data_IF_777107882478
#
_entry.id   IF_777107882478
#
_cell.length_a   1.000
_cell.length_b   1.000
_cell.length_c   1.000
_cell.angle_alpha   90.00
_cell.angle_beta   90.00
_cell.angle_gamma   90.00
#
_symmetry.space_group_name_H-M   'P 1'
#
loop_
_entity.id
_entity.type
_entity.pdbx_description
1 polymer ?
#
# COMPACT_ATOMS: atom_id res chain seq x y z
N UNK A 1 -15.55 -0.32 15.81
CA UNK A 1 -15.14 -0.59 14.37
C UNK A 1 -16.12 -0.94 13.81
N UNK A 2 -16.84 -2.19 13.46
CA UNK A 2 -18.08 -2.14 12.42
C UNK A 2 -18.78 -0.62 12.72
N UNK A 3 -19.09 -0.14 13.76
CA UNK A 3 -20.31 1.27 13.14
C UNK A 3 -19.28 2.10 12.92
N UNK A 4 -18.55 2.29 12.74
CA UNK A 4 -16.86 3.26 12.15
C UNK A 4 -17.17 3.21 10.47
N UNK A 5 -17.28 1.58 10.57
CA UNK A 5 -16.86 1.56 9.13
C UNK A 5 -18.29 1.65 8.48
N UNK A 6 -19.76 1.34 8.81
CA UNK A 6 -20.94 1.65 8.63
C UNK A 6 -21.16 3.64 8.59
N UNK A 7 -20.69 4.14 9.29
CA UNK A 7 -20.31 5.70 8.58
C UNK A 7 -19.78 5.88 7.87
N UNK A 8 -18.51 5.52 7.51
CA UNK A 8 -17.40 5.71 6.43
C UNK A 8 -18.01 4.94 4.65
N UNK A 9 -19.05 4.32 5.19
CA UNK A 9 -19.34 3.53 3.84
C UNK A 9 -21.00 3.96 3.58
N UNK A 10 -21.70 5.16 4.21
CA UNK A 10 -22.96 5.35 4.27
C UNK A 10 -22.25 6.81 3.80
N UNK A 11 -20.86 7.46 4.03
CA UNK A 11 -20.86 9.40 3.84
C UNK A 11 -21.01 9.71 5.10
N UNK A 12 -21.42 9.07 6.18
CA UNK A 12 -21.34 10.32 7.39
C UNK A 12 -20.26 10.49 7.94
N UNK A 13 -19.03 11.43 7.68
CA UNK A 13 -18.15 11.26 8.63
C UNK A 13 -18.00 12.89 8.84
N UNK A 14 -19.11 13.27 8.99
CA UNK A 14 -18.89 14.81 9.38
C UNK A 14 -18.97 15.18 10.49
N UNK A 15 -19.11 14.03 11.48
CA UNK A 15 -18.79 13.74 12.91
C UNK A 15 -18.24 13.02 13.74
N UNK A 16 -17.03 12.33 12.96
CA UNK A 16 -16.12 11.36 13.65
C UNK A 16 -15.44 12.94 14.38
N UNK A 17 -15.02 12.35 16.03
CA UNK A 17 -14.16 13.31 16.75
C UNK A 17 -14.35 14.96 16.77
N UNK A 18 -15.72 15.35 16.69
CA UNK A 18 -15.44 17.02 16.30
C UNK A 18 -14.65 17.40 15.37
N UNK A 19 -14.11 16.41 13.99
CA UNK A 19 -13.38 16.79 12.61
C UNK A 19 -14.33 16.56 11.40
N UNK A 20 -14.53 17.80 11.00
CA UNK A 20 -14.94 18.07 9.65
C UNK A 20 -14.26 17.29 8.60
N UNK A 21 -14.75 15.49 8.16
CA UNK A 21 -13.84 15.15 7.15
C UNK A 21 -14.72 14.73 5.65
N UNK A 22 -14.30 15.71 5.02
CA UNK A 22 -15.36 15.41 3.83
C UNK A 22 -14.85 14.11 2.79
N UNK A 23 -15.65 14.21 1.38
CA UNK A 23 -15.07 13.37 1.02
C UNK A 23 -14.08 13.55 -0.04
N UNK A 24 -13.66 14.86 0.09
CA UNK A 24 -12.67 15.18 -0.94
C UNK A 24 -11.70 16.40 0.19
N UNK A 25 -10.30 16.98 -0.40
CA UNK A 25 -9.57 17.82 0.23
C UNK A 25 -10.32 19.01 0.06
N UNK A 26 -10.94 19.68 -1.20
CA UNK A 26 -11.77 20.89 -1.14
C UNK A 26 -12.55 21.18 -0.20
N UNK A 27 -13.51 20.67 0.33
CA UNK A 27 -13.87 20.79 1.19
C UNK A 27 -13.22 21.38 2.53
N UNK A 28 -12.35 20.21 2.57
CA UNK A 28 -11.82 20.43 4.24
C UNK A 28 -10.51 21.53 3.88
N UNK A 29 -10.10 21.91 2.74
CA UNK A 29 -9.26 22.78 2.76
C UNK A 29 -10.20 24.63 2.66
N UNK A 30 -11.85 24.56 1.92
CA UNK A 30 -12.14 25.61 2.47
C UNK A 30 -12.79 25.73 3.71
N UNK A 31 -13.25 24.76 4.05
CA UNK A 31 -13.34 24.89 5.74
C UNK A 31 -12.60 25.34 6.45
N UNK A 32 -11.26 24.79 6.27
CA UNK A 32 -10.16 25.39 7.55
C UNK A 32 -9.71 26.63 6.66
N UNK A 33 -9.71 27.33 5.18
CA UNK A 33 -9.57 28.81 5.07
C UNK A 33 -10.99 29.62 5.52
N UNK A 34 -12.07 29.47 5.95
CA UNK A 34 -13.31 30.26 5.80
C UNK A 34 -13.56 30.03 7.59
N UNK A 35 -13.44 29.40 8.10
CA UNK A 35 -13.92 29.13 9.42
C UNK A 35 -12.62 28.89 10.86
N UNK A 36 -11.60 28.98 10.08
CA UNK A 36 -10.51 28.48 10.71
C UNK A 36 -8.71 29.18 10.72
N UNK A 37 -9.19 30.42 9.20
CA UNK A 37 -8.51 30.70 9.14
C UNK A 37 -7.11 30.62 8.39
N UNK A 38 -7.03 29.67 8.27
CA UNK A 38 -5.72 28.76 7.61
C UNK A 38 -5.38 29.51 6.43
N UNK A 39 -4.22 30.02 5.96
CA UNK A 39 -3.24 30.28 4.78
C UNK A 39 -2.77 29.14 3.82
N UNK A 40 -3.16 29.34 3.05
CA UNK A 40 -2.58 28.49 1.68
C UNK A 40 -1.18 28.50 1.10
N UNK A 41 -0.40 27.44 1.41
CA UNK A 41 1.10 27.16 1.10
C UNK A 41 1.25 26.77 0.13
N UNK A 42 1.69 26.80 -0.92
CA UNK A 42 2.34 25.83 -2.21
C UNK A 42 3.82 26.06 -2.15
N UNK A 43 4.17 24.47 -2.07
CA UNK A 43 5.51 24.12 -1.89
C UNK A 43 5.97 23.23 -3.01
N UNK A 44 6.86 23.61 -3.81
CA UNK A 44 7.25 22.79 -4.75
C UNK A 44 8.31 23.42 -6.27
N UNK A 45 8.54 22.47 -6.96
CA UNK A 45 9.20 22.92 -8.65
C UNK A 45 8.47 23.89 -9.36
N UNK A 46 8.72 24.61 -10.46
CA UNK A 46 7.81 25.72 -10.65
C UNK A 46 6.72 24.71 -11.67
N UNK A 47 7.78 24.06 -12.37
CA UNK A 47 5.99 23.66 -13.35
C UNK A 47 5.34 22.77 -12.29
N UNK A 48 5.70 22.42 -11.52
CA UNK A 48 4.28 21.36 -10.66
C UNK A 48 3.45 22.61 -9.78
N UNK A 49 4.09 23.54 -9.21
CA UNK A 49 3.27 24.79 -8.52
C UNK A 49 2.47 25.07 -9.40
N UNK A 50 2.99 25.76 -10.85
CA UNK A 50 2.21 26.41 -11.91
C UNK A 50 0.58 25.42 -12.40
N UNK A 51 0.99 24.10 -11.96
CA UNK A 51 -0.11 22.99 -12.07
C UNK A 51 -1.36 23.30 -10.97
N UNK A 52 -0.55 23.19 -9.84
CA UNK A 52 -1.27 23.45 -8.71
C UNK A 52 -2.27 24.52 -8.54
N UNK A 53 -1.49 25.83 -9.01
CA UNK A 53 -2.31 27.24 -8.78
C UNK A 53 -3.53 26.95 -9.71
N UNK A 54 -2.99 26.48 -11.39
CA UNK A 54 -4.42 26.38 -12.02
C UNK A 54 -5.43 25.98 -11.43
N UNK A 55 -5.07 24.46 -10.84
CA UNK A 55 -6.08 24.03 -10.34
C UNK A 55 -7.02 24.22 -9.10
N UNK A 56 -5.89 24.92 -8.44
CA UNK A 56 -6.76 25.79 -7.29
C UNK A 56 -7.49 27.00 -7.14
N UNK A 57 -7.18 27.20 -8.84
CA UNK A 57 -7.81 28.27 -9.45
C UNK A 57 -9.47 28.06 -10.00
N UNK A 58 -9.66 27.17 -10.20
CA UNK A 58 -10.64 26.25 -10.76
C UNK A 58 -11.74 25.95 -9.57
N UNK A 59 -11.29 25.63 -8.46
CA UNK A 59 -12.00 25.60 -7.19
C UNK A 59 -12.18 27.11 -6.37
N UNK A 60 -11.81 27.94 -7.01
CA UNK A 60 -11.64 29.45 -6.64
C UNK A 60 -11.15 29.83 -5.28
N UNK A 61 -10.07 28.77 -5.24
CA UNK A 61 -8.78 29.34 -4.29
C UNK A 61 -7.24 29.50 -4.46
N UNK A 62 -6.91 30.88 -3.72
CA UNK A 62 -6.02 31.56 -4.42
C UNK A 62 -4.66 30.55 -2.90
N UNK A 63 -3.81 30.73 -3.18
CA UNK A 63 -2.70 30.39 -2.12
C UNK A 63 -1.90 31.75 -1.51
N UNK A 64 -1.45 31.37 -0.76
CA UNK A 64 -0.92 33.07 0.27
C UNK A 64 0.56 33.47 0.21
N UNK A 65 1.23 32.02 0.12
CA UNK A 65 2.59 31.93 -0.08
C UNK A 65 2.54 30.69 -1.48
N UNK A 66 3.82 31.13 -2.24
CA UNK A 66 4.20 30.06 -2.97
C UNK A 66 5.38 29.64 -2.96
N UNK A 67 6.25 28.73 -2.46
CA UNK A 67 7.49 28.66 -2.11
C UNK A 67 8.33 28.02 -3.26
N UNK A 68 9.39 28.10 -3.11
CA UNK A 68 10.49 26.57 -3.86
C UNK A 68 11.40 26.23 -3.24
N UNK A 69 11.58 26.69 -2.22
CA UNK A 69 12.35 25.44 -1.22
C UNK A 69 12.01 25.43 0.33
N UNK A 70 12.17 24.16 0.79
CA UNK A 70 11.88 24.07 2.60
C UNK A 70 12.35 25.04 3.07
N UNK A 71 13.27 26.09 2.83
CA UNK A 71 14.15 26.82 4.10
C UNK A 71 12.85 28.03 3.89
N UNK A 72 12.18 28.18 2.42
CA UNK A 72 11.04 29.12 2.61
C UNK A 72 9.91 29.31 3.49
N UNK A 73 9.48 27.81 4.25
CA UNK A 73 8.77 27.90 5.60
C UNK A 73 9.36 28.43 6.50
N UNK A 74 10.39 28.58 6.65
CA UNK A 74 11.50 29.67 8.11
C UNK A 74 10.68 31.00 7.71
N UNK A 75 10.76 31.62 6.84
CA UNK A 75 9.68 32.70 6.64
C UNK A 75 8.34 32.79 6.56
N UNK A 76 7.40 31.82 7.14
CA UNK A 76 5.94 31.98 7.42
C UNK A 76 6.26 32.96 9.06
N UNK A 77 4.93 33.14 9.46
CA UNK A 77 4.49 33.95 10.79
C UNK A 77 3.93 32.46 11.71
N UNK A 78 4.75 32.37 12.83
CA UNK A 78 4.35 31.23 13.48
C UNK A 78 2.78 31.07 14.49
N UNK A 79 2.34 32.38 14.86
CA UNK A 79 1.43 32.38 15.13
C UNK A 79 0.16 32.24 13.98
N UNK A 80 0.15 31.99 12.91
CA UNK A 80 -0.77 31.91 11.96
C UNK A 80 -0.94 30.29 11.51
N UNK A 81 -1.87 29.82 11.06
CA UNK A 81 -2.07 28.72 11.07
C UNK A 81 -2.15 28.35 8.97
N UNK A 82 -1.33 27.25 9.00
CA UNK A 82 -1.18 27.12 7.44
C UNK A 82 -1.49 25.29 6.67
N UNK A 83 -1.94 25.45 5.71
CA UNK A 83 -2.47 24.29 4.73
C UNK A 83 -1.35 24.68 3.89
N UNK A 84 -0.35 23.03 4.17
CA UNK A 84 0.86 23.24 2.95
C UNK A 84 -0.03 21.86 1.96
N UNK A 85 0.48 22.65 0.69
CA UNK A 85 0.46 21.93 -0.43
C UNK A 85 2.00 21.68 -1.18
N UNK A 86 1.87 20.27 -1.27
CA UNK A 86 3.43 19.91 -1.41
C UNK A 86 3.50 19.38 -3.04
N UNK A 87 4.32 20.29 -3.67
CA UNK A 87 4.20 19.98 -5.39
C UNK A 87 5.44 19.23 -5.79
N UNK A 88 6.69 18.87 -5.29
CA UNK A 88 7.91 18.84 -5.63
C UNK A 88 7.69 16.89 -5.36
N UNK A 89 8.49 16.48 -6.31
CA UNK A 89 8.96 15.03 -7.03
C UNK A 89 9.95 14.81 -5.74
N UNK A 90 10.54 15.39 -4.97
CA UNK A 90 12.13 15.06 -4.66
C UNK A 90 11.26 14.53 -3.23
N UNK A 91 9.96 14.48 -3.01
CA UNK A 91 9.05 14.05 -1.53
C UNK A 91 9.32 12.18 -1.68
N UNK A 92 9.78 11.72 -2.37
CA UNK A 92 10.10 10.21 -2.36
C UNK A 92 11.65 10.05 -1.93
N UNK A 93 12.28 10.93 -1.20
CA UNK A 93 13.87 10.96 -0.76
C UNK A 93 13.54 10.97 0.65
N UNK A 94 14.03 10.63 1.59
CA UNK A 94 14.16 10.04 2.78
C UNK A 94 14.86 11.24 3.62
N UNK A 95 15.76 11.80 3.33
CA UNK A 95 17.05 13.10 3.68
C UNK A 95 15.58 14.34 3.34
N UNK A 96 14.95 14.26 1.96
CA UNK A 96 13.77 15.47 1.84
C UNK A 96 12.98 15.44 2.80
N UNK A 97 12.26 14.07 3.55
CA UNK A 97 10.91 14.33 4.33
C UNK A 97 11.35 14.51 5.44
N UNK A 98 12.98 13.95 5.91
CA UNK A 98 12.99 14.11 7.31
C UNK A 98 13.10 15.63 7.71
N UNK A 99 13.86 16.19 6.62
CA UNK A 99 13.78 17.88 6.59
C UNK A 99 12.55 18.78 6.56
N UNK A 100 11.74 17.93 5.36
CA UNK A 100 10.48 18.62 5.32
C UNK A 100 9.66 18.55 7.06
N UNK A 101 9.56 16.93 7.53
CA UNK A 101 8.42 16.82 9.04
C UNK A 101 9.59 17.99 9.99
N UNK A 102 10.59 18.00 9.93
CA UNK A 102 11.62 18.91 11.05
C UNK A 102 10.86 20.64 10.68
N UNK A 103 10.98 21.33 9.58
CA UNK A 103 11.02 22.38 9.28
C UNK A 103 8.61 22.45 9.36
N UNK A 104 8.30 21.78 8.94
CA UNK A 104 6.41 21.94 9.24
C UNK A 104 6.40 21.66 10.70
N UNK A 105 7.53 20.99 11.70
CA UNK A 105 7.22 21.04 12.91
C UNK A 105 7.48 22.30 13.80
N UNK A 106 8.55 22.87 12.85
CA UNK A 106 9.46 23.79 13.58
C UNK A 106 8.34 25.39 13.23
N UNK A 107 7.87 25.28 12.58
CA UNK A 107 6.51 26.21 11.97
C UNK A 107 4.92 25.62 11.84
N UNK A 108 5.01 25.29 13.10
CA UNK A 108 3.81 24.76 13.39
C UNK A 108 2.88 24.35 12.40
N UNK A 109 3.28 23.72 10.86
CA UNK A 109 2.22 23.35 10.26
C UNK A 109 2.11 21.97 10.27
N UNK A 110 0.33 21.83 10.71
CA UNK A 110 0.05 20.15 11.24
C UNK A 110 -0.76 19.79 10.02
N UNK A 111 -1.12 20.49 8.98
CA UNK A 111 -1.64 20.21 8.11
C UNK A 111 -1.56 20.17 6.50
N UNK A 112 -1.07 19.02 6.00
CA UNK A 112 -0.85 19.72 4.64
C UNK A 112 -1.19 18.48 3.57
N UNK A 113 -1.24 18.64 2.29
CA UNK A 113 -1.34 17.81 1.01
C UNK A 113 -0.31 17.53 -0.23
N UNK A 114 0.11 16.81 -0.65
CA UNK A 114 0.93 16.05 -1.10
C UNK A 114 0.10 15.11 -2.46
N UNK A 115 -0.18 16.40 -3.43
CA UNK A 115 -1.31 15.56 -4.45
C UNK A 115 0.20 15.47 -5.54
N UNK A 116 -0.27 14.02 -5.89
CA UNK A 116 1.06 13.33 -6.56
C UNK A 116 0.41 13.95 -8.08
N UNK A 117 -0.78 14.37 -8.82
CA UNK A 117 -0.92 14.38 -10.04
C UNK A 117 -2.36 15.51 -9.87
N UNK A 118 -1.83 16.25 -9.93
CA UNK A 118 -3.06 17.55 -10.13
C UNK A 118 -3.95 17.56 -10.55
N UNK A 119 -4.26 17.08 -12.10
CA UNK A 119 -5.39 16.65 -12.93
C UNK A 119 -5.95 15.80 -12.57
N UNK A 120 -5.53 14.85 -11.57
CA UNK A 120 -6.15 13.62 -11.23
C UNK A 120 -5.78 13.41 -9.37
N UNK A 121 -6.15 14.82 -8.75
CA UNK A 121 -6.41 14.74 -6.94
C UNK A 121 -8.40 14.30 -7.08
N UNK A 122 -7.84 12.99 -6.58
CA UNK A 122 -9.14 12.27 -6.45
C UNK A 122 -9.95 12.97 -5.96
N UNK A 123 -11.23 13.08 -6.66
CA UNK A 123 -12.38 13.76 -5.92
C UNK A 123 -12.70 12.82 -4.55
N UNK A 124 -12.81 11.43 -4.86
CA UNK A 124 -12.56 10.28 -4.19
C UNK A 124 -12.56 9.08 -5.40
N UNK A 125 -12.46 8.03 -5.07
CA UNK A 125 -11.64 7.14 -5.84
C UNK A 125 -13.22 6.64 -5.77
N UNK A 126 -13.79 6.81 -6.85
CA UNK A 126 -15.42 6.37 -7.33
C UNK A 126 -15.71 4.76 -7.89
N UNK A 127 -14.30 4.55 -8.03
CA UNK A 127 -14.79 2.75 -8.72
C UNK A 127 -14.89 2.21 -6.93
N UNK A 128 -14.07 2.78 -5.91
CA UNK A 128 -13.46 2.17 -4.73
C UNK A 128 -14.81 2.37 -4.03
N UNK A 129 -15.55 4.06 -4.17
CA UNK A 129 -16.69 4.28 -3.20
C UNK A 129 -18.43 3.23 -4.14
N UNK A 130 -17.90 3.06 -5.43
CA UNK A 130 -19.00 2.10 -5.78
C UNK A 130 -19.10 0.61 -5.02
N UNK A 131 -17.85 0.44 -5.25
CA UNK A 131 -17.78 -1.18 -4.90
C UNK A 131 -18.11 -1.28 -3.90
N UNK A 132 -17.69 -0.91 -2.66
CA UNK A 132 -17.75 -0.77 -1.39
C UNK A 132 -19.14 -0.73 -0.96
N UNK A 133 -20.34 0.40 -1.34
CA UNK A 133 -21.44 0.36 -1.39
C UNK A 133 -22.12 -0.69 -1.80
N UNK A 134 -21.93 -1.08 -2.54
CA UNK A 134 -22.43 -2.22 -3.36
C UNK A 134 -22.35 -3.70 -2.53
N UNK A 135 -20.97 -3.33 -1.78
CA UNK A 135 -20.43 -4.71 -1.34
C UNK A 135 -20.52 -4.41 0.43
N UNK A 136 -21.04 -3.10 0.65
CA UNK A 136 -20.97 -3.37 2.16
C UNK A 136 -20.97 -4.11 3.43
N UNK A 137 -22.10 -5.09 2.92
CA UNK A 137 -22.35 -6.35 4.00
C UNK A 137 -20.93 -7.03 4.14
N UNK A 138 -20.45 -7.78 2.62
CA UNK A 138 -19.34 -8.49 2.56
C UNK A 138 -18.03 -7.87 2.87
N UNK A 139 -17.92 -6.63 2.89
CA UNK A 139 -16.41 -5.50 3.59
C UNK A 139 -17.19 -5.75 5.01
N UNK A 140 -18.27 -5.88 5.70
CA UNK A 140 -18.49 -5.75 7.11
C UNK A 140 -17.73 -7.44 6.83
N UNK A 141 -18.51 -8.31 6.57
CA UNK A 141 -18.22 -9.74 7.27
C UNK A 141 -16.57 -9.56 7.42
N UNK A 142 -15.78 -9.21 6.22
CA UNK A 142 -14.67 -8.98 6.00
C UNK A 142 -14.08 -8.64 7.20
N UNK A 143 -14.34 -7.71 7.73
CA UNK A 143 -14.16 -7.10 8.97
C UNK A 143 -13.86 -7.85 10.04
N UNK A 144 -15.28 -8.46 10.14
CA UNK A 144 -15.13 -9.26 11.19
C UNK A 144 -14.66 -10.86 11.36
N UNK A 145 -14.02 -11.10 10.18
CA UNK A 145 -13.10 -12.32 10.13
C UNK A 145 -11.43 -12.25 9.80
N UNK A 146 -11.06 -10.99 10.18
CA UNK A 146 -10.22 -10.14 10.67
C UNK A 146 -9.43 -10.81 11.98
N UNK A 147 -8.14 -11.28 11.73
CA UNK A 147 -7.54 -12.02 12.73
C UNK A 147 -7.35 -11.27 14.04
N UNK A 148 -6.37 -9.94 14.07
CA UNK A 148 -6.20 -9.54 14.72
C UNK A 148 -6.32 -7.63 15.45
N UNK A 149 -6.26 -6.78 15.93
CA UNK A 149 -7.04 -5.16 15.97
C UNK A 149 -6.34 -4.49 14.94
N UNK A 150 -4.43 -4.74 14.54
CA UNK A 150 -3.92 -4.25 13.81
C UNK A 150 -4.84 -4.45 11.99
N UNK A 151 -4.92 -5.39 11.73
CA UNK A 151 -5.72 -5.75 10.66
C UNK A 151 -7.28 -5.14 10.78
N UNK A 152 -8.09 -4.88 11.51
CA UNK A 152 -9.15 -4.53 11.35
C UNK A 152 -8.88 -2.75 11.46
N UNK A 153 -7.96 -2.30 12.30
CA UNK A 153 -7.63 -0.81 12.09
C UNK A 153 -7.40 -0.54 10.37
N UNK A 154 -5.82 -1.09 9.89
CA UNK A 154 -5.85 -1.16 9.11
C UNK A 154 -7.10 -0.89 7.51
N UNK A 155 -7.53 -2.17 7.56
CA UNK A 155 -8.34 -2.42 6.87
C UNK A 155 -9.43 -1.05 6.74
N UNK A 156 -10.35 -0.37 7.52
CA UNK A 156 -10.80 0.42 8.29
C UNK A 156 -10.54 1.40 7.82
N UNK A 157 -9.53 1.71 7.51
CA UNK A 157 -8.69 3.47 7.69
C UNK A 157 -8.22 3.14 6.21
N UNK A 158 -7.78 2.20 5.56
CA UNK A 158 -7.98 1.68 3.91
C UNK A 158 -8.76 2.32 3.61
N UNK A 159 -10.03 1.78 3.87
CA UNK A 159 -11.44 2.06 2.97
C UNK A 159 -11.64 3.66 3.04
N UNK A 160 -11.38 4.17 4.26
CA UNK A 160 -11.65 5.37 4.47
C UNK A 160 -10.61 6.57 3.88
N UNK A 161 -9.44 6.08 3.69
CA UNK A 161 -8.54 6.98 2.99
C UNK A 161 -8.82 6.75 1.29
N UNK A 162 -9.43 5.48 0.54
CA UNK A 162 -9.96 5.60 -0.54
C UNK A 162 -11.09 6.23 -1.27
N UNK A 163 -12.17 6.37 -0.07
CA UNK A 163 -13.44 7.32 -0.08
C UNK A 163 -13.09 8.66 0.39
N UNK A 164 -12.02 9.05 1.03
CA UNK A 164 -11.84 10.73 1.40
C UNK A 164 -10.92 11.17 0.81
N UNK A 165 -10.10 10.39 0.29
CA UNK A 165 -8.39 11.06 -0.05
C UNK A 165 -7.99 11.27 0.93
N UNK A 166 -8.29 10.54 2.73
CA UNK A 166 -7.39 11.32 3.43
C UNK A 166 -6.05 10.42 4.00
N UNK A 167 -4.86 10.20 3.74
CA UNK A 167 -3.59 9.21 3.62
C UNK A 167 -3.17 9.69 5.01
N UNK A 168 -3.31 10.44 5.75
CA UNK A 168 -3.05 11.31 6.95
C UNK A 168 -2.43 9.85 8.58
N UNK A 169 -3.78 9.05 8.10
CA UNK A 169 -4.37 8.09 9.54
C UNK A 169 -3.27 6.52 9.45
N UNK A 170 -2.90 6.32 8.35
CA UNK A 170 -2.51 5.21 8.05
C UNK A 170 -1.30 4.66 8.73
N UNK A 171 -1.07 4.00 9.49
CA UNK A 171 -0.39 3.36 10.62
C UNK A 171 0.73 2.78 9.41
N UNK A 172 1.72 2.54 9.31
CA UNK A 172 2.38 2.17 8.52
C UNK A 172 3.95 1.47 8.85
N UNK A 173 4.26 0.19 8.33
CA UNK A 173 4.96 -0.63 9.01
C UNK A 173 6.51 -0.42 7.64
N UNK A 174 7.72 -0.73 8.29
CA UNK A 174 8.66 -0.19 7.16
C UNK A 174 8.63 -1.18 6.12
N UNK A 175 9.11 -1.29 5.50
CA UNK A 175 9.23 -1.64 3.52
C UNK A 175 9.76 -2.97 3.59
N UNK A 176 11.26 -2.85 4.59
CA UNK A 176 11.95 -4.17 4.24
C UNK A 176 11.50 -5.12 5.42
N UNK A 177 10.65 -5.74 5.57
CA UNK A 177 9.69 -6.65 6.36
C UNK A 177 8.50 -6.73 5.72
N UNK A 178 7.99 -5.75 4.42
CA UNK A 178 6.66 -6.65 3.58
C UNK A 178 7.52 -7.89 2.57
N UNK A 179 5.74 -8.65 3.21
CA UNK A 179 5.68 -9.61 2.88
C UNK A 179 6.79 -11.02 4.08
N UNK A 180 7.82 -10.33 4.85
CA UNK A 180 8.56 -11.03 5.69
C UNK A 180 8.12 -10.68 7.64
N UNK A 181 7.10 -10.47 7.50
CA UNK A 181 6.46 -9.89 8.97
C UNK A 181 6.44 -10.79 9.52
N UNK A 182 7.37 -10.60 10.59
CA UNK A 182 7.28 -11.74 11.88
C UNK A 182 6.58 -11.63 13.06
N UNK A 183 5.65 -10.17 12.62
CA UNK A 183 4.60 -9.99 13.86
C UNK A 183 3.30 -11.16 13.40
N UNK A 184 2.91 -11.55 12.28
CA UNK A 184 2.20 -12.16 11.28
C UNK A 184 2.20 -13.65 11.32
N UNK A 185 3.48 -13.95 10.59
CA UNK A 185 3.45 -15.61 10.59
C UNK A 185 4.81 -15.99 10.79
N UNK A 186 5.04 -17.33 11.52
CA UNK A 186 6.34 -17.67 11.74
C UNK A 186 7.27 -18.24 10.16
N UNK A 187 8.33 -17.93 9.76
CA UNK A 187 9.47 -18.63 9.16
C UNK A 187 9.66 -20.20 9.30
N UNK A 188 10.04 -20.83 8.35
CA UNK A 188 10.44 -22.31 8.64
C UNK A 188 11.27 -22.68 7.78
N UNK A 189 12.09 -22.99 8.47
CA UNK A 189 13.25 -24.19 7.85
C UNK A 189 13.07 -24.14 6.16
N UNK A 190 14.37 -24.04 5.07
CA UNK A 190 14.47 -24.64 3.74
C UNK A 190 12.68 -24.30 3.35
N UNK A 191 12.59 -22.97 2.96
CA UNK A 191 11.56 -22.19 2.54
C UNK A 191 11.62 -23.05 0.97
N UNK A 192 10.17 -22.95 0.25
CA UNK A 192 10.10 -22.91 -0.98
C UNK A 192 9.48 -21.50 -1.47
N UNK A 193 10.00 -20.69 -1.89
CA UNK A 193 9.04 -19.63 -1.68
C UNK A 193 8.77 -19.02 -3.52
N UNK A 194 7.63 -18.34 -3.94
CA UNK A 194 7.44 -18.27 -4.90
C UNK A 194 6.72 -16.58 -4.96
N UNK A 195 7.70 -16.28 -5.53
CA UNK A 195 7.51 -14.34 -6.08
C UNK A 195 7.12 -13.96 -7.11
N UNK A 196 5.71 -13.76 -7.09
CA UNK A 196 5.06 -13.50 -8.27
C UNK A 196 4.82 -11.56 -8.59
N UNK A 197 5.69 -11.49 -9.77
CA UNK A 197 6.22 -10.38 -9.45
C UNK A 197 7.67 -9.34 -9.27
N UNK A 198 8.90 -10.54 -9.49
CA UNK A 198 9.72 -10.39 -8.68
C UNK A 198 10.33 -9.16 -9.44
N UNK A 199 10.16 -8.18 -10.56
CA UNK A 199 10.25 -7.14 -11.08
C UNK A 199 12.02 -7.22 -11.11
N UNK A 200 12.83 -6.60 -10.58
CA UNK A 200 14.76 -6.24 -10.69
C UNK A 200 15.11 -7.19 -9.56
N UNK A 201 14.50 -7.64 -8.33
CA UNK A 201 14.66 -8.51 -7.28
C UNK A 201 15.04 -8.12 -6.07
N UNK A 202 14.52 -7.59 -6.06
CA UNK A 202 14.19 -6.49 -4.80
C UNK A 202 13.65 -6.97 -3.43
N UNK A 203 12.41 -7.68 -3.79
CA UNK A 203 11.48 -8.61 -2.78
C UNK A 203 12.75 -10.10 -2.65
N UNK A 204 13.82 -10.29 -3.13
CA UNK A 204 14.54 -11.77 -2.90
C UNK A 204 15.95 -10.68 -1.96
N UNK A 205 16.18 -9.33 -2.33
CA UNK A 205 17.29 -8.67 -1.11
C UNK A 205 16.41 -8.89 -0.32
N UNK A 206 15.21 -8.36 0.12
CA UNK A 206 14.66 -8.14 1.63
C UNK A 206 14.31 -9.74 2.27
N UNK A 207 14.26 -10.79 1.51
CA UNK A 207 13.50 -12.08 1.81
C UNK A 207 15.59 -12.31 2.67
N UNK A 208 16.84 -11.99 1.65
CA UNK A 208 17.59 -12.45 2.54
C UNK A 208 18.17 -11.72 3.51
N UNK A 209 17.97 -10.51 3.85
CA UNK A 209 18.17 -9.66 5.20
C UNK A 209 17.44 -9.90 6.43
N UNK A 210 15.81 -10.57 5.64
CA UNK A 210 15.28 -11.05 7.14
C UNK A 210 15.98 -12.29 7.57
N UNK A 211 16.01 -13.23 6.56
CA UNK A 211 16.27 -14.51 6.48
C UNK A 211 17.28 -15.54 6.07
N UNK A 212 18.47 -14.84 5.36
CA UNK A 212 19.72 -15.43 5.01
C UNK A 212 19.24 -16.04 4.00
N UNK A 213 20.02 -17.23 4.24
CA UNK A 213 20.05 -18.17 3.16
C UNK A 213 19.19 -19.31 3.14
N UNK A 214 18.35 -19.16 4.51
CA UNK A 214 17.71 -20.24 4.76
C UNK A 214 16.11 -20.89 3.93
N UNK A 215 16.54 -20.93 2.72
CA UNK A 215 15.22 -21.51 1.55
C UNK A 215 16.09 -22.80 1.05
N UNK A 216 15.07 -23.42 0.39
CA UNK A 216 15.62 -24.77 -0.47
C UNK A 216 15.29 -24.02 -2.03
N UNK A 217 14.74 -23.22 -2.42
CA UNK A 217 13.92 -22.71 -3.51
C UNK A 217 13.31 -21.35 -3.39
N UNK A 218 13.95 -20.49 -4.50
CA UNK A 218 12.48 -19.31 -5.02
C UNK A 218 12.40 -19.34 -6.63
N UNK A 219 11.13 -19.45 -6.85
CA UNK A 219 11.18 -19.05 -7.89
C UNK A 219 10.76 -17.61 -8.12
N UNK A 220 11.37 -17.07 -8.87
CA UNK A 220 10.56 -15.29 -9.42
C UNK A 220 10.25 -15.36 -10.52
N UNK A 221 8.98 -15.05 -10.43
CA UNK A 221 8.38 -14.78 -11.94
C UNK A 221 8.15 -13.74 -11.76
N UNK A 222 8.01 -13.29 -13.47
CA UNK A 222 8.05 -11.94 -13.51
C UNK A 222 7.97 -11.78 -15.16
N UNK A 223 6.83 -11.15 -15.26
CA UNK A 223 6.24 -10.74 -17.07
C UNK A 223 7.47 -9.79 -18.03
N UNK A 224 7.83 -9.30 -17.30
CA UNK A 224 8.37 -8.10 -18.31
C UNK A 224 10.00 -8.59 -18.59
N UNK A 225 10.09 -9.02 -19.26
CA UNK A 225 11.70 -9.52 -19.65
C UNK A 225 12.91 -8.63 -19.89
N UNK A 226 12.81 -7.10 -19.77
CA UNK A 226 14.03 -6.36 -19.54
C UNK A 226 14.06 -6.33 -17.63
N UNK A 227 12.72 -6.43 -16.80
CA UNK A 227 12.89 -6.61 -15.57
C UNK A 227 13.36 -7.68 -15.05
N UNK A 228 13.31 -9.07 -15.99
CA UNK A 228 13.87 -10.51 -15.88
C UNK A 228 15.16 -10.08 -15.75
N UNK A 229 15.88 -9.36 -17.37
CA UNK A 229 17.11 -9.02 -17.50
C UNK A 229 17.93 -8.48 -16.31
N UNK A 230 17.40 -7.13 -15.46
CA UNK A 230 17.88 -6.80 -14.82
C UNK A 230 17.69 -7.45 -13.15
N UNK A 231 17.04 -8.58 -13.05
CA UNK A 231 17.41 -9.26 -12.08
C UNK A 231 18.31 -10.28 -11.81
N UNK A 232 18.39 -10.91 -13.32
CA UNK A 232 19.77 -11.80 -13.87
C UNK A 232 20.45 -11.09 -13.12
N UNK A 233 21.02 -9.86 -14.14
CA UNK A 233 22.62 -8.96 -13.27
C UNK A 233 22.81 -8.87 -11.92
N UNK A 234 21.15 -8.76 -11.46
CA UNK A 234 21.58 -8.24 -9.66
C UNK A 234 21.96 -9.53 -9.09
N UNK A 235 21.57 -10.71 -9.58
CA UNK A 235 22.03 -11.55 -9.10
C UNK A 235 23.16 -12.22 -8.74
N UNK A 236 24.15 -11.67 -9.70
CA UNK A 236 25.53 -11.54 -10.18
C UNK A 236 26.28 -11.16 -8.02
N UNK A 237 25.49 -10.35 -7.49
CA UNK A 237 25.89 -9.67 -6.38
C UNK A 237 25.86 -10.45 -5.33
N UNK A 238 24.72 -11.51 -5.55
CA UNK A 238 24.87 -13.12 -4.54
C UNK A 238 25.55 -13.95 -4.48
N UNK A 239 26.39 -14.82 -3.62
CA UNK A 239 26.56 -15.69 -3.44
C UNK A 239 26.53 -16.58 -4.47
N UNK A 240 27.56 -17.70 -5.13
CA UNK A 240 26.82 -18.37 -6.05
C UNK A 240 25.97 -19.66 -5.70
N UNK A 241 26.21 -19.94 -4.11
CA UNK A 241 25.68 -21.16 -3.91
C UNK A 241 24.00 -20.85 -3.27
N UNK A 242 24.15 -19.20 -2.96
CA UNK A 242 22.99 -18.78 -3.13
C UNK A 242 21.64 -18.89 -4.08
N UNK A 243 23.07 -17.94 -5.34
CA UNK A 243 22.42 -17.87 -6.54
C UNK A 243 21.75 -19.23 -7.26
N UNK A 244 21.82 -20.46 -7.30
CA UNK A 244 21.82 -21.73 -7.57
C UNK A 244 20.79 -22.23 -7.15
N UNK A 245 20.15 -21.68 -6.11
CA UNK A 245 18.94 -22.32 -5.56
C UNK A 245 17.86 -20.95 -5.93
N UNK A 246 17.77 -19.74 -6.77
CA UNK A 246 17.04 -19.23 -7.40
C UNK A 246 16.46 -19.39 -8.75
N UNK A 247 15.48 -19.93 -9.03
CA UNK A 247 15.00 -19.80 -10.04
C UNK A 247 14.34 -18.74 -11.24
N UNK A 248 14.73 -18.40 -11.97
CA UNK A 248 14.05 -16.68 -12.72
C UNK A 248 13.83 -17.39 -14.09
N UNK A 249 12.29 -17.25 -14.19
CA UNK A 249 11.52 -17.51 -15.20
C UNK A 249 10.88 -16.19 -15.84
N UNK A 250 10.45 -15.55 -16.99
CA UNK A 250 9.96 -14.50 -17.87
C UNK A 250 8.70 -15.25 -18.10
N UNK A 251 7.65 -15.09 -16.95
CA UNK A 251 5.91 -15.40 -17.42
C UNK A 251 5.08 -14.12 -16.67
N UNK A 252 4.16 -14.27 -17.62
CA UNK A 252 2.69 -13.45 -16.80
C UNK A 252 1.97 -14.76 -15.90
N UNK A 253 1.82 -14.90 -14.64
CA UNK A 253 1.53 -15.70 -13.78
C UNK A 253 -0.64 -15.37 -13.98
N UNK A 254 -0.91 -17.14 -14.16
CA UNK A 254 -2.45 -16.51 -14.66
C UNK A 254 -3.32 -17.85 -13.61
N UNK A 255 -4.34 -18.19 -14.27
CA UNK A 255 -4.93 -19.37 -13.72
C UNK A 255 -5.35 -20.08 -14.87
N UNK A 256 -4.62 -19.95 -16.22
CA UNK A 256 -5.06 -20.89 -17.29
C UNK A 256 -3.87 -22.06 -17.80
N UNK A 257 -2.96 -21.23 -18.36
CA UNK A 257 -1.48 -21.68 -18.67
C UNK A 257 -0.26 -21.77 -17.78
N UNK A 258 0.17 -20.67 -17.14
CA UNK A 258 1.26 -20.24 -16.65
C UNK A 258 0.77 -20.18 -14.83
N UNK A 259 0.15 -21.21 -14.71
CA UNK A 259 -0.31 -21.49 -13.23
C UNK A 259 0.73 -22.05 -12.33
N UNK A 260 0.73 -21.39 -11.00
CA UNK A 260 1.64 -21.50 -10.08
C UNK A 260 1.45 -23.26 -9.33
N UNK A 261 0.61 -23.64 -9.98
CA UNK A 261 0.21 -25.45 -9.74
C UNK A 261 1.78 -26.45 -10.60
N UNK A 262 1.15 -25.22 -11.75
CA UNK A 262 2.03 -26.14 -13.34
C UNK A 262 3.87 -25.80 -12.62
N UNK A 263 4.05 -24.61 -12.72
CA UNK A 263 5.49 -24.10 -12.89
C UNK A 263 6.12 -25.16 -11.47
N UNK A 264 5.17 -24.82 -9.99
CA UNK A 264 6.05 -25.86 -8.83
C UNK A 264 5.56 -26.85 -9.09
N UNK A 265 5.01 -27.73 -9.74
CA UNK A 265 4.90 -29.28 -9.86
C UNK A 265 5.63 -29.90 -8.91
N UNK A 266 5.01 -30.79 -8.19
CA UNK A 266 5.62 -31.63 -7.07
C UNK A 266 6.53 -31.08 -6.23
N UNK A 267 6.50 -29.59 -5.69
CA UNK A 267 7.44 -28.68 -4.93
C UNK A 267 6.19 -28.84 -3.68
N UNK A 268 6.89 -28.34 -2.66
CA UNK A 268 6.06 -28.29 -1.26
C UNK A 268 6.49 -27.01 -1.33
N UNK A 269 5.70 -26.73 -1.61
CA UNK A 269 5.73 -24.87 -1.64
C UNK A 269 5.09 -24.32 -0.48
N UNK A 270 5.86 -23.51 0.14
CA UNK A 270 5.42 -23.11 1.83
C UNK A 270 5.26 -21.56 1.91
N UNK A 271 5.86 -20.61 0.74
CA UNK A 271 5.31 -19.27 1.06
C UNK A 271 5.43 -18.28 -0.53
N UNK A 272 4.06 -17.64 -0.78
CA UNK A 272 3.87 -17.27 -1.79
C UNK A 272 3.63 -15.84 -2.24
N UNK A 273 4.22 -14.63 -2.49
CA UNK A 273 3.99 -13.62 -3.06
C UNK A 273 3.41 -12.93 -3.85
N UNK A 274 2.96 -12.18 -4.05
CA UNK A 274 2.06 -11.27 -5.35
C UNK A 274 1.97 -10.06 -5.17
N UNK A 275 2.99 -9.76 -6.23
CA UNK A 275 2.83 -7.75 -6.88
C UNK A 275 3.05 -8.01 -8.27
N UNK A 276 1.66 -8.08 -8.70
CA UNK A 276 1.01 -8.21 -10.35
C UNK A 276 0.06 -7.58 -10.68
N UNK A 277 -0.14 -6.09 -10.29
CA UNK A 277 -0.86 -5.39 -10.80
C UNK A 277 -2.45 -5.81 -11.49
N UNK A 278 -2.67 -6.12 -10.45
CA UNK A 278 -3.97 -6.89 -10.34
C UNK A 278 -4.91 -8.08 -11.18
N UNK A 279 -3.77 -8.93 -11.02
CA UNK A 279 -3.78 -10.12 -11.45
C UNK A 279 -3.79 -10.97 -10.27
N UNK A 280 -3.82 -10.78 -9.01
CA UNK A 280 -3.99 -11.35 -7.60
C UNK A 280 -4.70 -12.38 -7.63
N UNK A 281 -6.42 -11.83 -7.93
CA UNK A 281 -6.78 -13.35 -7.49
C UNK A 281 -6.67 -14.47 -9.01
N UNK A 282 -6.49 -14.10 -10.07
CA UNK A 282 -6.26 -14.81 -11.10
C UNK A 282 -5.07 -16.03 -10.94
N UNK A 283 -3.71 -15.63 -10.13
CA UNK A 283 -2.52 -16.23 -9.81
C UNK A 283 -3.07 -17.44 -8.56
N UNK A 284 -3.92 -16.87 -7.54
CA UNK A 284 -4.07 -17.64 -6.30
C UNK A 284 -4.84 -18.40 -6.76
N UNK A 285 -6.01 -18.75 -8.29
CA UNK A 285 -6.55 -19.50 -8.29
C UNK A 285 -5.89 -20.20 -9.23
N UNK A 286 -4.80 -19.65 -9.62
CA UNK A 286 -3.93 -20.60 -10.43
C UNK A 286 -2.67 -21.77 -9.50
N UNK A 287 -2.72 -20.89 -7.86
CA UNK A 287 -2.42 -21.64 -6.87
C UNK A 287 -3.17 -22.75 -6.08
N UNK A 288 -4.39 -23.45 -6.91
CA UNK A 288 -5.13 -24.11 -5.95
C UNK A 288 -4.64 -25.48 -5.49
N UNK A 289 -4.34 -26.18 -6.22
CA UNK A 289 -3.30 -27.33 -5.60
C UNK A 289 -2.51 -26.83 -4.96
N UNK A 290 -1.64 -26.34 -4.83
CA UNK A 290 -0.68 -25.47 -4.12
C UNK A 290 -1.18 -25.13 -2.62
N UNK A 291 -2.45 -24.83 -2.90
CA UNK A 291 -2.59 -23.86 -1.76
C UNK A 291 -3.32 -25.44 -1.05
N UNK A 292 -4.63 -25.99 -1.67
CA UNK A 292 -4.93 -27.46 -0.45
C UNK A 292 -3.66 -27.88 -0.18
N UNK A 293 -2.80 -28.61 -0.57
CA UNK A 293 -2.12 -29.67 -0.57
C UNK A 293 -0.77 -29.08 0.66
N UNK A 294 -0.33 -28.16 0.26
CA UNK A 294 0.75 -27.34 0.70
C UNK A 294 0.70 -26.60 1.76
N UNK A 295 -0.79 -25.74 1.99
CA UNK A 295 -0.89 -24.62 3.09
C UNK A 295 -0.06 -23.36 2.53
N UNK A 296 0.29 -23.09 2.09
CA UNK A 296 1.35 -21.44 2.13
C UNK A 296 1.07 -20.51 2.63
N UNK A 297 2.06 -19.50 3.39
CA UNK A 297 1.83 -18.48 3.91
C UNK A 297 1.72 -17.62 2.27
N UNK A 298 0.25 -17.01 2.64
CA UNK A 298 0.48 -16.00 0.97
C UNK A 298 0.06 -14.63 1.88
N UNK A 299 1.11 -14.11 0.85
CA UNK A 299 1.00 -12.35 0.75
C UNK A 299 1.23 -11.85 -0.33
N UNK A 300 -0.63 -11.41 -0.80
CA UNK A 300 -0.75 -10.71 -1.63
C UNK A 300 -1.19 -9.14 -1.57
N UNK A 301 -0.20 -8.62 -2.47
CA UNK A 301 -0.92 -7.06 -2.88
C UNK A 301 -2.45 -6.84 -2.63
N UNK A 302 -3.20 -5.92 -1.91
CA UNK A 302 -4.51 -6.43 -1.96
C UNK A 302 -5.44 -4.20 -2.33
N UNK A 303 -4.32 -3.73 -3.00
CA UNK A 303 -4.67 -2.26 -3.18
C UNK A 303 -4.58 -1.77 -5.15
N UNK A 304 -4.41 -3.28 -5.71
CA UNK A 304 -4.64 -2.42 -7.17
C UNK A 304 -5.86 -2.52 -7.71
N UNK A 305 -7.09 -3.04 -7.21
CA UNK A 305 -8.25 -3.09 -7.56
C UNK A 305 -9.17 -3.07 -6.17
N UNK A 306 -10.45 -2.31 -6.37
CA UNK A 306 -11.38 -2.48 -5.34
C UNK A 306 -11.91 -3.64 -4.88
N UNK A 307 -11.85 -4.97 -5.30
CA UNK A 307 -12.30 -6.02 -5.18
C UNK A 307 -11.21 -7.15 -4.47
N UNK A 308 -10.00 -6.64 -4.55
CA UNK A 308 -8.90 -7.34 -3.84
C UNK A 308 -8.98 -7.16 -2.25
N UNK A 309 -9.75 -6.53 -1.59
CA UNK A 309 -9.97 -6.37 -0.26
C UNK A 309 -10.69 -7.39 0.29
N UNK A 310 -11.76 -7.94 -0.65
CA UNK A 310 -12.43 -8.90 -0.26
C UNK A 310 -12.62 -9.95 -1.05
N UNK A 311 -12.38 -10.51 -2.03
CA UNK A 311 -12.52 -11.43 -2.92
C UNK A 311 -10.84 -12.33 -2.88
N UNK A 312 -9.69 -11.92 -2.55
CA UNK A 312 -8.39 -12.14 -2.26
C UNK A 312 -8.86 -13.18 -0.95
N UNK A 313 -9.16 -12.88 -0.21
CA UNK A 313 -9.21 -13.77 1.31
C UNK A 313 -10.21 -14.55 1.51
N UNK A 314 -11.86 -13.96 0.23
CA UNK A 314 -12.60 -15.15 0.20
C UNK A 314 -12.70 -16.24 -0.38
N UNK A 315 -11.69 -15.71 -1.55
CA UNK A 315 -11.32 -17.22 -2.32
C UNK A 315 -10.41 -18.11 -1.16
N UNK A 316 -9.55 -17.56 -1.20
CA UNK A 316 -8.94 -18.76 0.51
C UNK A 316 -9.17 -19.08 1.13
N UNK A 317 -10.71 -18.36 1.91
CA UNK A 317 -10.88 -19.19 2.89
C UNK A 317 -12.14 -20.22 2.06
N UNK A 318 -13.01 -20.05 1.18
CA UNK A 318 -13.39 -20.67 0.41
C UNK A 318 -12.61 -22.36 0.02
N UNK A 319 -11.48 -21.92 -0.26
CA UNK A 319 -10.47 -23.60 -0.62
C UNK A 319 -10.38 -23.86 1.09
N UNK A 320 -10.27 -23.43 2.31
CA UNK A 320 -9.94 -23.43 3.55
C UNK A 320 -9.95 -22.69 4.78
N UNK A 321 -10.58 -23.25 5.63
CA UNK A 321 -11.14 -22.89 6.82
C UNK A 321 -9.63 -22.92 7.41
N UNK A 322 -8.47 -23.06 7.28
CA UNK A 322 -7.07 -23.53 7.86
C UNK A 322 -6.37 -22.01 7.82
N UNK A 323 -6.85 -21.28 7.37
CA UNK A 323 -6.03 -19.70 6.93
C UNK A 323 -7.06 -18.37 8.26
N UNK A 324 -5.88 -17.94 8.27
CA UNK A 324 -6.20 -16.74 9.20
C UNK A 324 -5.76 -15.34 8.62
N UNK A 325 -6.94 -14.49 8.14
CA UNK A 325 -6.75 -13.19 7.36
C UNK A 325 -5.82 -11.91 8.53
N UNK A 326 -4.79 -11.76 7.76
CA UNK A 326 -4.28 -10.28 7.86
C UNK A 326 -4.02 -9.34 7.34
N UNK A 327 -4.23 -7.90 7.54
CA UNK A 327 -3.47 -7.15 6.82
C UNK A 327 -2.68 -6.20 7.28
N UNK A 328 -1.60 -5.79 6.42
CA UNK A 328 -0.52 -5.02 7.05
C UNK A 328 -0.15 -3.80 5.69
N UNK A 329 -0.13 -2.62 6.01
CA UNK A 329 0.55 -1.59 5.32
C UNK A 329 1.75 -1.12 5.58
N UNK A 330 2.79 -1.20 4.10
CA UNK A 330 4.03 -0.72 4.45
C UNK A 330 4.17 0.14 4.00
N UNK A 331 5.46 1.16 3.60
CA UNK A 331 5.55 2.32 3.80
C UNK A 331 7.10 2.15 2.54
N UNK A 332 7.06 2.58 1.81
CA UNK A 332 8.28 2.41 0.91
C UNK A 332 9.00 3.82 0.58
N UNK A 333 7.84 4.99 0.25
CA UNK A 333 8.20 5.94 -0.02
C UNK A 333 7.09 7.09 0.51
N UNK A 334 7.65 8.73 1.10
CA UNK A 334 6.68 8.99 1.58
C UNK A 334 5.32 9.78 0.57
N UNK A 335 6.19 9.56 -0.90
CA UNK A 335 5.01 9.66 -1.96
C UNK A 335 4.31 7.91 -2.24
N UNK A 336 4.19 6.90 -1.43
CA UNK A 336 3.48 6.08 -1.28
C UNK A 336 3.05 6.01 -0.52
N UNK A 337 3.28 6.68 0.97
CA UNK A 337 2.33 6.88 1.96
C UNK A 337 0.94 7.84 1.51
N UNK A 338 1.13 8.69 0.73
CA UNK A 338 -0.26 9.27 0.26
C UNK A 338 -0.91 8.75 -1.04
N UNK A 339 -0.54 8.08 -1.89
CA UNK A 339 -0.82 6.56 -3.02
C UNK A 339 -1.99 5.36 -2.31
N UNK A 340 -1.50 5.24 -0.93
CA UNK A 340 -1.99 3.92 -0.24
C UNK A 340 -1.57 2.72 -1.04
N UNK A 341 -0.35 2.76 -1.33
CA UNK A 341 0.32 1.43 -2.13
C UNK A 341 0.66 0.99 -0.77
N UNK A 342 1.09 -0.75 -1.25
CA UNK A 342 2.17 -1.21 -0.54
C UNK A 342 1.15 -1.93 0.90
N UNK A 343 -0.57 -1.92 0.27
CA UNK A 343 -1.35 -2.86 1.33
C UNK A 343 -1.04 -4.22 1.00
N UNK A 344 -0.83 -4.94 2.03
CA UNK A 344 -1.25 -6.24 1.67
C UNK A 344 -1.50 -7.36 2.45
N UNK A 345 -2.32 -8.06 2.32
CA UNK A 345 -3.46 -9.22 2.56
C UNK A 345 -2.15 -10.26 3.04
N UNK A 346 -2.18 -11.37 4.55
CA UNK A 346 -1.81 -12.02 4.30
C UNK A 346 -2.99 -13.27 4.64
N UNK A 347 -2.53 -14.63 4.35
CA UNK A 347 -3.22 -15.42 4.43
C UNK A 347 -2.30 -16.57 5.28
N UNK A 348 -2.59 -17.01 6.15
CA UNK A 348 -1.67 -17.46 7.06
C UNK A 348 -2.12 -18.82 7.43
N UNK A 349 -1.68 -20.06 7.60
CA UNK A 349 -2.68 -21.45 8.18
C UNK A 349 -2.33 -21.41 9.38
N UNK A 350 -3.06 -21.95 10.08
CA UNK A 350 -2.84 -22.04 11.55
C UNK A 350 -1.56 -22.42 11.61
N UNK A 351 -1.01 -23.76 11.79
CA UNK A 351 0.54 -24.23 11.77
C UNK A 351 1.82 -23.30 11.57
N UNK A 352 1.54 -22.24 11.06
CA UNK A 352 2.12 -21.15 10.92
C UNK A 352 1.88 -19.49 11.71
N UNK A 353 1.25 -19.42 12.62
CA UNK A 353 0.39 -18.37 13.27
C UNK A 353 1.47 -18.01 14.57
N UNK A 354 1.78 -16.91 14.70
CA UNK A 354 2.72 -16.24 15.20
C UNK A 354 1.89 -16.75 17.28
N UNK A 355 2.06 -17.61 17.69
CA UNK A 355 1.58 -17.33 19.27
C UNK A 355 1.95 -16.54 20.26
#
# INVERSE_FOLDING_TARGET
MEEYLKRILDNDMNIVHGVYEPPNNIPILRYKINNENYKIVVLGTDSMILSCINWLATESISPDYVFNSLDDLDKLNKSDKYFLILTDINYKYPAFQAELIKKMSNNNIKDYLCPYDYEKIPKHDTEYLEYFKKKEKDIITMLNMLHDAESKEVYVEYIRTKMYADFYRLKQNPTWIKYFDKDVYNHVSNEIFVNCGSSNGDTLFYYLENFKDDFKRIYALEGNKERVRQFKDNLNYIPENIRKKVVSINTFVDDDKNTIDHICENEAVSLINMDIEGMELKAIKGAKQVILANKPVIAACAYHLPTDLYELPMYIKNLSDDYEIFYRKYASTFRNKLKNAELVMYAVPQKRLVR
#
